data_IF_834889411675
#
_entry.id   IF_834889411675
#
_cell.length_a   1.000
_cell.length_b   1.000
_cell.length_c   1.000
_cell.angle_alpha   90.00
_cell.angle_beta   90.00
_cell.angle_gamma   90.00
#
_symmetry.space_group_name_H-M   'P 1'
#
loop_
_entity.id
_entity.type
_entity.pdbx_description
1 polymer ?
#
# COMPACT_ATOMS: atom_id res chain seq x y z
N UNK A 1 5.74 23.28 21.21
CA UNK A 1 4.72 22.41 20.26
C UNK A 1 4.84 23.11 19.10
N UNK A 2 4.52 22.41 17.81
CA UNK A 2 5.22 22.81 16.11
C UNK A 2 2.76 23.44 15.87
N UNK A 3 2.96 24.68 15.78
CA UNK A 3 1.92 25.44 15.85
C UNK A 3 1.24 25.60 14.19
N UNK A 4 1.89 25.00 13.38
CA UNK A 4 1.70 24.97 11.92
C UNK A 4 1.75 23.78 11.71
N UNK A 5 1.27 22.86 10.43
CA UNK A 5 1.30 22.00 9.72
C UNK A 5 2.08 22.03 8.67
N UNK A 6 3.05 21.13 8.52
CA UNK A 6 3.52 21.65 7.14
C UNK A 6 3.06 21.71 5.58
N UNK A 7 3.59 22.41 5.32
CA UNK A 7 3.01 22.56 3.73
C UNK A 7 3.17 21.50 2.91
N UNK A 8 1.85 20.66 2.28
CA UNK A 8 2.31 19.82 1.42
C UNK A 8 3.27 19.85 0.21
N UNK A 9 4.12 19.06 0.03
CA UNK A 9 4.52 19.30 -1.62
C UNK A 9 4.01 18.82 -2.18
N UNK A 10 3.75 19.19 -3.65
CA UNK A 10 2.94 18.97 -4.80
C UNK A 10 3.82 17.22 -5.43
N UNK A 11 3.34 16.17 -5.52
CA UNK A 11 4.29 15.47 -6.33
C UNK A 11 3.89 15.26 -7.86
N UNK A 12 5.30 15.32 -8.64
CA UNK A 12 4.77 15.69 -9.96
C UNK A 12 4.47 14.23 -10.49
N UNK A 13 3.52 14.17 -11.88
CA UNK A 13 3.32 12.51 -12.23
C UNK A 13 4.55 11.96 -12.76
N UNK A 14 4.12 10.90 -13.24
CA UNK A 14 5.07 9.95 -13.62
C UNK A 14 5.34 9.91 -15.19
N UNK A 15 6.73 10.09 -15.72
CA UNK A 15 6.72 10.65 -16.79
C UNK A 15 6.26 9.35 -18.04
N UNK A 16 6.24 8.01 -17.51
CA UNK A 16 5.52 7.12 -18.35
C UNK A 16 3.85 6.87 -19.02
N UNK A 17 3.54 7.06 -17.55
CA UNK A 17 2.10 6.77 -17.18
C UNK A 17 1.23 7.90 -17.32
N UNK A 18 2.16 9.57 -16.93
CA UNK A 18 1.55 10.73 -16.50
C UNK A 18 0.38 10.58 -14.95
N UNK A 19 0.73 9.60 -13.98
CA UNK A 19 0.24 9.31 -13.09
C UNK A 19 0.82 9.46 -11.84
N UNK A 20 0.51 10.51 -10.74
CA UNK A 20 0.44 10.99 -9.53
C UNK A 20 0.73 9.82 -8.71
N UNK A 21 0.09 8.56 -8.69
CA UNK A 21 0.30 7.42 -7.77
C UNK A 21 0.91 6.79 -8.02
N UNK A 22 1.92 6.16 -9.08
CA UNK A 22 3.23 6.07 -9.84
C UNK A 22 3.81 6.76 -8.94
N UNK A 23 4.40 7.76 -9.45
CA UNK A 23 5.01 8.91 -8.58
C UNK A 23 5.51 8.49 -7.63
N UNK A 24 3.85 8.61 -6.62
CA UNK A 24 4.40 8.35 -5.13
C UNK A 24 4.36 7.00 -4.50
N UNK A 25 4.11 5.70 -5.57
CA UNK A 25 4.79 4.60 -5.48
C UNK A 25 6.19 4.04 -5.15
N UNK A 26 6.69 5.10 -6.28
CA UNK A 26 8.23 4.61 -6.66
C UNK A 26 8.79 5.47 -5.59
N UNK A 27 8.64 6.61 -4.53
CA UNK A 27 8.81 7.01 -3.66
C UNK A 27 8.93 6.57 -2.71
N UNK A 28 7.66 5.53 -2.24
CA UNK A 28 8.37 4.94 -1.28
C UNK A 28 8.37 3.02 -1.22
N UNK A 29 9.22 3.22 -2.62
CA UNK A 29 9.64 1.72 -3.20
C UNK A 29 11.44 2.15 -2.86
N UNK A 30 11.65 3.17 -2.92
CA UNK A 30 12.81 3.90 -3.32
C UNK A 30 13.71 3.99 -1.52
N UNK A 31 15.04 3.20 -2.64
CA UNK A 31 15.73 3.38 -1.27
C UNK A 31 17.10 4.13 -1.52
N UNK A 32 17.99 4.82 -0.19
CA UNK A 32 19.05 5.47 -0.66
C UNK A 32 19.00 6.68 -1.20
N UNK A 33 17.45 6.92 -1.77
CA UNK A 33 17.60 8.03 -3.07
C UNK A 33 17.76 7.58 -4.32
N UNK A 34 17.91 6.18 -4.70
CA UNK A 34 17.89 5.86 -5.53
C UNK A 34 16.58 5.74 -6.44
N UNK A 35 16.45 6.86 -7.02
CA UNK A 35 15.01 6.49 -7.61
C UNK A 35 14.94 6.13 -9.43
N UNK A 36 16.04 6.26 -9.84
CA UNK A 36 15.73 5.84 -11.62
C UNK A 36 15.67 4.62 -11.57
N UNK A 37 16.48 3.69 -10.19
CA UNK A 37 16.16 2.12 -10.12
C UNK A 37 15.16 2.09 -9.53
N UNK A 38 14.27 2.89 -8.53
CA UNK A 38 13.00 2.47 -8.51
C UNK A 38 11.90 2.52 -9.44
N UNK A 39 12.19 3.22 -10.46
CA UNK A 39 10.82 3.30 -11.40
C UNK A 39 11.92 1.95 -12.63
N UNK A 40 12.93 1.58 -12.50
CA UNK A 40 13.23 0.20 -13.51
C UNK A 40 12.11 -0.81 -13.18
N UNK A 41 12.81 -0.76 -11.38
CA UNK A 41 11.57 -2.24 -10.98
C UNK A 41 10.69 -1.91 -11.17
N UNK A 42 9.52 -0.89 -10.82
CA UNK A 42 8.23 -0.74 -10.87
C UNK A 42 8.24 -0.82 -12.73
N UNK A 43 8.66 -0.98 -13.40
CA UNK A 43 8.11 -0.29 -15.17
C UNK A 43 7.98 -1.73 -15.41
N UNK A 44 9.71 -3.10 -14.97
CA UNK A 44 10.20 -4.64 -15.34
C UNK A 44 9.05 -5.39 -14.72
N UNK A 45 8.21 -4.67 -13.45
CA UNK A 45 6.99 -5.11 -12.74
C UNK A 45 5.86 -5.06 -13.57
N UNK A 46 5.64 -3.98 -14.34
CA UNK A 46 4.16 -4.31 -15.16
C UNK A 46 4.39 -4.93 -16.24
N UNK A 47 5.81 -4.79 -17.18
CA UNK A 47 5.92 -5.67 -18.05
C UNK A 47 5.71 -7.31 -17.77
N UNK A 48 6.14 -8.00 -16.82
CA UNK A 48 5.86 -9.07 -16.38
C UNK A 48 4.76 -9.60 -15.67
N UNK A 49 4.25 -8.23 -15.43
CA UNK A 49 2.51 -8.53 -15.26
C UNK A 49 1.84 -9.19 -16.01
N UNK A 50 2.20 -8.19 -17.20
CA UNK A 50 1.93 -7.84 -18.81
C UNK A 50 1.58 -9.31 -19.75
N UNK A 51 3.02 -10.02 -19.59
CA UNK A 51 3.09 -11.49 -19.65
C UNK A 51 2.63 -12.50 -18.68
N UNK A 52 2.88 -12.29 -17.88
CA UNK A 52 1.61 -13.48 -17.00
C UNK A 52 0.22 -13.33 -17.28
N UNK A 53 -0.57 -11.91 -17.46
CA UNK A 53 -2.04 -11.97 -17.31
C UNK A 53 -2.29 -11.59 -18.36
N UNK A 54 -2.01 -12.24 -19.58
CA UNK A 54 -2.75 -12.22 -21.00
C UNK A 54 -4.07 -12.50 -21.32
N UNK A 55 -5.09 -12.86 -20.52
CA UNK A 55 -6.10 -13.40 -20.53
C UNK A 55 -6.69 -11.87 -19.51
N UNK A 56 -6.09 -11.21 -19.13
CA UNK A 56 -7.29 -10.14 -18.60
C UNK A 56 -7.25 -8.69 -19.77
N UNK A 57 -8.30 -8.36 -19.57
CA UNK A 57 -8.33 -7.12 -21.06
C UNK A 57 -8.12 -6.15 -20.56
N UNK A 58 -7.30 -5.95 -19.20
CA UNK A 58 -7.10 -4.50 -18.47
C UNK A 58 -5.20 -4.37 -19.38
N UNK A 59 -5.03 -3.06 -18.76
CA UNK A 59 -3.84 -2.40 -18.60
C UNK A 59 -2.98 -3.19 -17.89
N UNK A 60 -1.65 -3.18 -17.72
CA UNK A 60 -1.11 -3.38 -16.65
C UNK A 60 -0.80 -2.65 -15.31
N UNK A 61 -1.46 -1.34 -15.60
CA UNK A 61 -1.14 -0.27 -14.75
C UNK A 61 -2.85 -0.35 -14.30
N UNK A 62 -3.83 -0.53 -14.72
CA UNK A 62 -5.13 -0.77 -14.10
C UNK A 62 -5.55 -1.96 -13.25
N UNK A 63 -4.44 -3.16 -13.60
CA UNK A 63 -4.18 -4.48 -12.69
C UNK A 63 -3.34 -3.98 -11.27
N UNK A 64 -2.65 -3.33 -11.76
CA UNK A 64 -1.89 -2.10 -10.81
C UNK A 64 -2.87 -1.66 -9.59
N UNK A 65 -3.76 -0.60 -10.06
CA UNK A 65 -4.30 -0.10 -9.40
C UNK A 65 -5.50 -0.47 -8.94
N UNK A 66 -6.37 -1.33 -9.13
CA UNK A 66 -6.96 -2.68 -8.42
C UNK A 66 -6.42 -3.10 -7.56
N UNK A 67 -5.77 -3.55 -7.54
CA UNK A 67 -4.90 -4.51 -6.69
C UNK A 67 -4.64 -3.90 -5.35
N UNK A 68 -4.13 -2.75 -5.66
CA UNK A 68 -3.91 -1.48 -4.42
C UNK A 68 -5.08 -1.15 -3.93
N UNK A 69 -6.48 -1.19 -4.59
CA UNK A 69 -7.70 -0.48 -3.82
C UNK A 69 -8.21 -1.78 -3.65
N UNK A 70 -7.78 -3.31 -3.63
CA UNK A 70 -7.98 -3.91 -2.83
C UNK A 70 -7.30 -5.12 -1.97
N UNK A 71 -6.05 -3.88 -1.49
CA UNK A 71 -5.21 -4.42 -0.30
C UNK A 71 -5.81 -2.86 0.14
N UNK A 72 -6.60 -2.38 0.24
CA UNK A 72 -6.43 -0.61 0.94
C UNK A 72 -7.29 -1.08 1.86
N UNK A 73 -6.85 -0.66 2.99
CA UNK A 73 -7.53 -1.10 4.50
C UNK A 73 -8.76 -0.02 4.61
N UNK A 74 -9.59 -0.13 5.05
CA UNK A 74 -10.82 0.86 5.34
C UNK A 74 -10.31 1.60 6.99
N UNK A 75 -9.97 0.55 8.07
CA UNK A 75 -9.65 0.80 9.22
C UNK A 75 -8.43 0.09 9.86
N UNK A 76 -8.12 1.14 11.27
CA UNK A 76 -6.60 0.33 11.28
C UNK A 76 -6.71 0.87 12.94
N UNK A 77 -6.01 0.21 13.80
CA UNK A 77 -6.54 0.11 15.50
C UNK A 77 -5.34 0.99 16.10
N UNK A 78 -5.34 2.07 16.86
CA UNK A 78 -4.54 2.98 17.19
C UNK A 78 -4.27 2.54 18.46
N UNK A 79 -2.93 2.26 19.53
CA UNK A 79 -3.11 2.33 20.62
C UNK A 79 -3.31 3.41 21.81
N UNK A 80 -4.11 3.89 22.62
CA UNK A 80 -4.56 4.99 23.81
C UNK A 80 -4.42 4.66 25.21
N UNK A 81 -3.70 4.99 25.70
CA UNK A 81 -3.55 5.21 26.97
C UNK A 81 -4.49 5.84 27.88
N UNK A 82 -5.66 4.87 28.40
CA UNK A 82 -6.57 5.93 29.57
C UNK A 82 -6.72 5.31 30.71
N UNK A 83 -6.45 5.94 31.42
CA UNK A 83 -6.21 6.10 32.84
C UNK A 83 -5.44 5.25 33.74
N UNK A 84 -4.19 4.68 32.52
CA UNK A 84 -3.31 3.95 33.03
C UNK A 84 -3.18 2.73 32.21
N UNK A 85 -4.12 2.29 31.48
CA UNK A 85 -4.23 0.92 30.69
C UNK A 85 -4.49 1.72 29.31
N UNK A 86 -3.60 0.62 28.69
CA UNK A 86 -3.48 1.16 27.34
C UNK A 86 -4.63 0.21 26.33
N UNK A 87 -5.68 0.75 25.57
CA UNK A 87 -6.23 0.32 24.98
C UNK A 87 -6.14 0.33 23.57
N UNK A 88 -6.53 -1.30 22.70
CA UNK A 88 -6.09 -0.51 21.46
C UNK A 88 -8.13 -0.26 20.56
N UNK A 89 -7.64 1.27 20.02
CA UNK A 89 -8.79 1.91 19.34
C UNK A 89 -9.27 1.83 17.84
N UNK A 90 -10.07 1.21 17.29
CA UNK A 90 -10.53 0.97 15.66
C UNK A 90 -10.61 2.74 15.37
N UNK A 91 -10.35 2.97 14.22
CA UNK A 91 -9.93 4.24 13.82
C UNK A 91 -10.54 4.34 12.53
N UNK A 92 -10.61 4.53 12.00
CA UNK A 92 -11.33 4.97 9.96
C UNK A 92 -9.85 5.75 9.92
N UNK A 93 -9.67 5.19 8.76
CA UNK A 93 -8.11 5.34 7.76
C UNK A 93 -8.22 6.81 6.91
N UNK A 94 -8.02 8.51 7.00
CA UNK A 94 -7.92 8.81 6.35
C UNK A 94 -7.62 9.27 5.07
N UNK A 95 -8.54 9.34 4.03
CA UNK A 95 -7.86 8.87 2.56
C UNK A 95 -6.44 9.05 2.07
N UNK A 96 -6.23 10.20 2.27
CA UNK A 96 -4.20 10.51 1.91
C UNK A 96 -3.57 9.04 2.44
N UNK A 97 -3.68 9.14 3.71
CA UNK A 97 -3.67 8.05 4.53
C UNK A 97 -3.82 6.39 3.73
N UNK A 98 -4.73 6.15 3.30
CA UNK A 98 -5.26 4.80 2.80
C UNK A 98 -4.70 4.37 1.39
N UNK A 99 -3.94 5.46 0.88
CA UNK A 99 -3.20 5.29 -0.47
C UNK A 99 -2.12 4.32 0.01
N UNK A 100 -1.37 5.96 1.17
CA UNK A 100 0.16 5.38 1.51
C UNK A 100 0.37 3.87 2.53
N UNK A 101 -1.12 3.49 3.25
CA UNK A 101 -0.56 2.53 3.49
C UNK A 101 -0.66 1.32 2.92
N UNK A 102 -1.69 1.83 1.90
CA UNK A 102 -2.06 -0.24 0.40
C UNK A 102 -0.52 -0.08 -0.12
N UNK A 103 0.07 1.06 -0.58
CA UNK A 103 1.67 1.17 -1.25
C UNK A 103 2.63 0.48 0.18
N UNK A 104 2.75 0.80 1.04
CA UNK A 104 3.77 0.39 2.07
C UNK A 104 3.26 -1.02 2.21
N UNK A 105 2.30 -1.52 2.07
CA UNK A 105 2.03 -2.98 2.93
C UNK A 105 2.39 -3.75 1.25
N UNK A 106 2.21 -3.76 0.38
CA UNK A 106 2.28 -4.23 -0.90
C UNK A 106 3.66 -4.42 -1.12
N UNK A 107 4.73 -2.97 -1.28
CA UNK A 107 5.96 -3.39 -1.30
C UNK A 107 6.80 -3.87 -0.11
N UNK A 108 6.34 -4.08 0.96
CA UNK A 108 6.69 -5.05 2.09
C UNK A 108 6.66 -6.18 2.32
N UNK A 109 5.47 -6.62 1.51
CA UNK A 109 5.27 -7.82 1.35
C UNK A 109 5.85 -8.70 0.37
N UNK A 110 6.08 -7.84 -0.84
CA UNK A 110 6.37 -8.27 -1.97
C UNK A 110 8.35 -7.86 -1.61
N UNK A 111 9.04 -7.43 -0.40
CA UNK A 111 10.21 -7.62 -0.26
C UNK A 111 10.32 -8.78 0.72
N UNK A 112 9.51 -9.31 1.81
CA UNK A 112 9.55 -10.46 1.67
C UNK A 112 9.57 -11.58 1.11
N UNK A 113 9.13 -11.74 -0.14
CA UNK A 113 8.64 -13.13 -0.90
C UNK A 113 10.10 -13.57 -1.71
N UNK A 114 10.31 -14.53 -1.78
CA UNK A 114 11.07 -15.12 -2.46
C UNK A 114 11.16 -14.84 -3.98
N UNK A 115 12.40 -14.83 -4.33
CA UNK A 115 12.16 -14.62 -6.35
C UNK A 115 13.70 -13.85 -6.30
N UNK A 116 14.08 -13.81 -7.89
CA UNK A 116 15.34 -13.29 -8.23
C UNK A 116 15.46 -12.20 -8.40
N UNK A 117 14.85 -11.02 -9.05
CA UNK A 117 14.76 -9.23 -8.54
C UNK A 117 13.40 -9.07 -7.82
N UNK A 118 13.54 -7.67 -7.51
CA UNK A 118 12.27 -7.05 -6.51
C UNK A 118 11.40 -6.83 -7.98
N UNK A 119 11.38 -6.65 -9.20
CA UNK A 119 10.52 -6.63 -9.84
C UNK A 119 9.47 -7.57 -10.02
N UNK A 120 10.40 -9.15 -10.07
CA UNK A 120 9.73 -10.73 -9.66
C UNK A 120 8.70 -10.72 -8.84
N UNK A 121 8.87 -10.18 -7.57
CA UNK A 121 8.66 -10.26 -6.21
C UNK A 121 7.46 -9.34 -6.18
N UNK A 122 7.84 -7.92 -6.88
CA UNK A 122 6.65 -7.20 -6.98
C UNK A 122 5.33 -7.10 -7.77
N UNK A 123 6.10 -8.15 -9.01
CA UNK A 123 5.00 -8.65 -9.99
C UNK A 123 4.02 -9.87 -9.86
N UNK A 124 4.64 -10.36 -8.65
CA UNK A 124 3.64 -11.65 -8.14
C UNK A 124 2.81 -11.14 -6.83
N UNK A 125 3.39 -10.27 -5.96
CA UNK A 125 2.38 -9.49 -5.22
C UNK A 125 1.17 -8.57 -5.89
N UNK A 126 1.63 -8.22 -6.94
CA UNK A 126 0.57 -7.70 -7.45
C UNK A 126 -0.47 -8.30 -8.31
N UNK A 127 -0.13 -9.26 -8.87
CA UNK A 127 -0.94 -10.38 -9.16
C UNK A 127 -1.60 -10.92 -8.15
N UNK A 128 -1.24 -11.74 -7.21
CA UNK A 128 -2.01 -12.28 -6.25
C UNK A 128 -2.96 -11.29 -5.63
N UNK A 129 -2.34 -9.88 -5.16
CA UNK A 129 -3.26 -8.89 -4.99
C UNK A 129 -4.84 -8.41 -5.96
N UNK A 130 -4.24 -8.37 -6.90
CA UNK A 130 -5.09 -8.82 -7.81
C UNK A 130 -6.59 -9.59 -8.04
N UNK A 131 -5.77 -10.36 -7.12
CA UNK A 131 -6.86 -11.97 -7.41
C UNK A 131 -7.54 -12.05 -5.78
N UNK A 132 -7.24 -10.78 -4.87
CA UNK A 132 -7.40 -11.02 -3.22
C UNK A 132 -6.91 -11.98 -2.89
N UNK A 133 -5.65 -12.23 -3.11
CA UNK A 133 -4.83 -13.05 -2.20
C UNK A 133 -3.04 -12.38 -2.07
N UNK A 134 -2.75 -13.44 -1.63
CA UNK A 134 -1.35 -12.62 -1.22
C UNK A 134 -0.95 -12.18 0.47
N UNK A 135 0.50 -11.70 0.62
CA UNK A 135 0.30 -11.37 2.20
C UNK A 135 -0.06 -9.53 2.03
N UNK A 136 -0.65 -9.36 1.40
CA UNK A 136 -0.71 -7.57 1.76
C UNK A 136 -2.22 -7.72 1.87
N UNK A 137 -3.07 -8.39 0.92
CA UNK A 137 -4.25 -8.93 1.00
C UNK A 137 -4.62 -9.19 2.75
N UNK A 138 -4.05 -10.61 3.02
CA UNK A 138 -4.07 -10.65 4.02
C UNK A 138 -3.99 -10.21 5.27
N UNK A 139 -2.76 -9.37 5.22
CA UNK A 139 -2.78 -7.97 5.99
C UNK A 139 -3.52 -7.07 6.09
N UNK A 140 -4.41 -6.40 5.23
CA UNK A 140 -5.73 -5.69 5.43
C UNK A 140 -6.73 -6.69 6.30
N UNK A 141 -7.06 -7.90 5.86
CA UNK A 141 -7.48 -8.39 6.51
C UNK A 141 -7.70 -8.87 8.36
N UNK A 142 -6.62 -8.74 8.52
CA UNK A 142 -5.80 -9.21 9.74
C UNK A 142 -6.54 -7.58 10.11
N UNK A 143 -6.00 -6.05 9.88
CA UNK A 143 -5.97 -5.07 10.42
C UNK A 143 -7.60 -4.72 10.43
N UNK A 144 -8.48 -5.54 9.62
CA UNK A 144 -10.20 -5.32 9.61
C UNK A 144 -10.68 -6.47 10.72
N UNK A 145 -10.09 -7.27 11.19
CA UNK A 145 -10.15 -8.77 11.66
C UNK A 145 -10.03 -8.16 13.48
N UNK A 146 -9.04 -7.19 13.61
CA UNK A 146 -8.17 -6.35 14.80
C UNK A 146 -9.13 -6.13 15.27
N UNK A 147 -9.76 -4.88 14.17
CA UNK A 147 -10.62 -3.61 14.22
C UNK A 147 -11.94 -4.36 14.47
N UNK A 148 -12.33 -5.03 14.58
CA UNK A 148 -13.58 -6.18 14.66
C UNK A 148 -13.64 -6.59 16.50
N UNK A 149 -12.88 -6.88 16.62
CA UNK A 149 -12.44 -7.24 18.13
C UNK A 149 -12.73 -6.41 18.91
N UNK A 150 -11.93 -5.17 18.66
CA UNK A 150 -11.67 -4.38 19.35
C UNK A 150 -12.76 -3.13 19.27
N UNK A 151 -13.85 -3.72 18.64
CA UNK A 151 -14.82 -2.67 18.20
C UNK A 151 -15.87 -2.04 19.64
N UNK A 152 -15.57 -2.85 20.50
CA UNK A 152 -15.95 -2.00 21.79
C UNK A 152 -15.64 -0.93 22.43
N UNK A 153 -13.93 -0.91 22.31
CA UNK A 153 -13.22 0.56 22.80
C UNK A 153 -13.34 1.33 21.35
N UNK A 154 -14.55 1.17 20.51
CA UNK A 154 -14.10 2.20 19.80
C UNK A 154 -15.04 4.27 20.24
N UNK A 155 -15.52 3.95 21.40
CA UNK A 155 -16.28 5.38 21.94
C UNK A 155 -14.79 5.51 22.53
N UNK A 156 -14.03 5.30 22.67
CA UNK A 156 -12.17 6.02 23.11
C UNK A 156 -11.91 7.09 21.78
N UNK A 157 -12.44 6.96 20.95
CA UNK A 157 -11.76 8.12 20.25
C UNK A 157 -12.22 9.27 20.42
N UNK A 158 -11.11 10.09 20.33
CA UNK A 158 -11.01 11.97 20.56
C UNK A 158 -9.91 12.04 19.67
#
# INVERSE_FOLDING_TARGET
>A
MRKAKPKKRVVLPDPVFNDKKVSKFVNHLMYDGKKSKSYDIFYNSLEIVKGKMKDVEKTPLEIWKQALDNITPQVEVKSRRIGGATFQVPMEIRPDRKESVSMKNMINFARKRSGKSMADKLASEIMDAFNNQGGAFKRKEDMHRMAEANRAFAHFRF
#
